data_IF_336369391120
#
_entry.id   IF_336369391120
#
_cell.length_a   1.000
_cell.length_b   1.000
_cell.length_c   1.000
_cell.angle_alpha   90.00
_cell.angle_beta   90.00
_cell.angle_gamma   90.00
#
_symmetry.space_group_name_H-M   'P 1'
#
loop_
_entity.id
_entity.type
_entity.pdbx_description
1 polymer ?
#
# COMPACT_ATOMS: atom_id res chain seq x y z
N UNK A 1 66.97 -52.64 -11.72
CA UNK A 1 65.93 -53.80 -11.96
C UNK A 1 64.55 -53.35 -11.92
N UNK A 2 64.00 -52.78 -13.00
CA UNK A 2 61.99 -52.65 -12.73
C UNK A 2 61.86 -51.61 -11.20
N UNK A 3 61.59 -50.46 -12.14
CA UNK A 3 60.53 -49.59 -12.06
C UNK A 3 59.02 -49.78 -11.29
N UNK A 4 58.59 -48.90 -11.06
CA UNK A 4 57.23 -48.12 -10.87
C UNK A 4 56.97 -46.82 -10.84
N UNK A 5 56.34 -46.26 -11.69
CA UNK A 5 55.92 -44.86 -11.60
C UNK A 5 54.75 -44.51 -11.06
N UNK A 6 54.04 -44.12 -9.62
CA UNK A 6 53.02 -43.57 -9.79
C UNK A 6 52.74 -42.17 -9.37
N UNK A 7 52.48 -40.69 -10.19
CA UNK A 7 52.23 -39.57 -10.84
C UNK A 7 50.55 -39.66 -9.92
N UNK A 8 50.18 -38.18 -9.22
CA UNK A 8 49.05 -37.47 -9.09
C UNK A 8 48.89 -36.58 -8.31
N UNK A 9 49.09 -35.65 -8.94
CA UNK A 9 48.62 -34.50 -8.59
C UNK A 9 48.05 -34.03 -6.96
N UNK A 10 48.84 -32.82 -5.94
CA UNK A 10 47.71 -32.15 -5.27
C UNK A 10 48.15 -30.73 -6.05
N UNK A 11 46.46 -30.14 -6.11
CA UNK A 11 45.73 -29.08 -6.19
C UNK A 11 46.32 -27.76 -5.23
N UNK A 12 46.73 -26.94 -6.53
CA UNK A 12 46.96 -25.17 -5.75
C UNK A 12 45.42 -24.84 -5.84
N UNK A 13 44.86 -24.75 -4.58
CA UNK A 13 43.82 -23.55 -4.25
C UNK A 13 44.35 -22.66 -4.54
N UNK A 14 43.80 -21.54 -5.69
CA UNK A 14 43.87 -20.50 -5.93
C UNK A 14 42.63 -19.41 -5.23
N UNK A 15 43.00 -19.00 -4.13
CA UNK A 15 41.77 -18.17 -3.77
C UNK A 15 41.61 -16.72 -4.31
N UNK A 16 40.18 -17.07 -5.42
CA UNK A 16 39.71 -16.02 -5.92
C UNK A 16 38.94 -15.32 -5.25
N UNK A 17 39.48 -13.86 -5.04
CA UNK A 17 38.13 -12.79 -4.06
C UNK A 17 37.93 -12.70 -4.93
N UNK A 18 36.41 -13.25 -5.61
CA UNK A 18 35.01 -12.23 -6.21
C UNK A 18 34.85 -11.74 -5.05
N UNK A 19 35.42 -10.10 -5.18
CA UNK A 19 34.35 -9.20 -4.78
C UNK A 19 32.79 -9.38 -5.83
N UNK A 20 32.08 -9.95 -4.97
CA UNK A 20 30.68 -10.13 -5.31
C UNK A 20 29.93 -8.37 -5.67
N UNK A 21 30.36 -8.03 -6.82
CA UNK A 21 29.87 -6.23 -6.74
C UNK A 21 27.92 -7.03 -7.26
N UNK A 22 26.96 -7.02 -5.99
CA UNK A 22 25.62 -7.05 -6.04
C UNK A 22 25.36 -5.94 -6.95
N UNK A 23 24.52 -6.44 -7.95
CA UNK A 23 23.79 -5.01 -8.94
C UNK A 23 23.35 -4.20 -7.55
N UNK A 24 23.75 -3.41 -7.30
CA UNK A 24 22.74 -1.88 -6.71
C UNK A 24 21.40 -1.89 -7.62
N UNK A 25 20.45 -2.39 -7.08
CA UNK A 25 18.80 -2.19 -7.90
C UNK A 25 19.07 -0.55 -7.68
N UNK A 26 18.95 -0.06 -8.55
CA UNK A 26 19.00 1.62 -9.23
C UNK A 26 17.90 1.94 -8.12
N UNK A 27 17.83 3.14 -6.95
CA UNK A 27 16.98 4.10 -6.41
C UNK A 27 16.10 4.63 -7.55
N UNK A 28 14.60 4.67 -7.22
CA UNK A 28 13.91 5.49 -7.61
C UNK A 28 13.93 6.75 -7.23
N UNK A 29 13.55 7.87 -8.10
CA UNK A 29 13.31 9.39 -7.42
C UNK A 29 12.41 9.32 -6.31
N UNK A 30 11.80 8.28 -5.79
CA UNK A 30 10.86 8.19 -4.21
C UNK A 30 11.62 7.58 -3.44
N UNK A 31 12.71 7.21 -3.51
CA UNK A 31 14.15 6.81 -2.61
C UNK A 31 15.00 7.65 -2.23
N UNK A 32 15.39 8.43 -2.96
CA UNK A 32 16.51 9.11 -3.25
C UNK A 32 16.47 10.50 -1.99
N UNK A 33 17.42 11.13 -1.46
CA UNK A 33 17.02 12.02 -0.39
C UNK A 33 16.91 13.27 -1.87
N UNK A 34 15.95 13.91 -0.90
CA UNK A 34 15.66 15.31 -1.44
C UNK A 34 15.80 16.45 -0.99
N UNK A 35 16.04 17.44 -2.05
CA UNK A 35 17.02 18.60 -1.21
C UNK A 35 15.33 19.86 -0.48
N UNK A 36 14.95 19.58 0.91
CA UNK A 36 13.82 20.63 1.75
C UNK A 36 13.81 21.67 0.78
N UNK A 37 12.11 22.33 0.50
CA UNK A 37 10.94 21.41 0.61
C UNK A 37 10.67 20.20 0.14
N UNK A 38 10.44 19.18 1.13
CA UNK A 38 10.52 17.93 -0.04
C UNK A 38 9.32 17.33 -0.23
N UNK A 39 9.23 16.85 -1.61
CA UNK A 39 7.71 16.37 -2.11
C UNK A 39 7.33 14.69 -1.49
N UNK A 40 6.00 14.99 -1.04
CA UNK A 40 5.29 13.73 -0.92
C UNK A 40 5.25 12.40 -1.71
N UNK A 41 5.04 11.56 -1.29
CA UNK A 41 4.80 10.21 -2.30
C UNK A 41 6.40 9.76 -2.14
N UNK A 42 6.95 9.98 -1.59
CA UNK A 42 8.32 9.15 -0.95
C UNK A 42 8.65 8.71 -0.02
N UNK A 43 9.90 7.90 -0.32
CA UNK A 43 10.26 7.24 1.00
C UNK A 43 10.15 7.87 2.43
N UNK A 44 9.55 7.35 4.10
CA UNK A 44 10.12 7.86 4.81
C UNK A 44 9.12 6.82 5.61
N UNK A 45 9.63 7.75 7.43
CA UNK A 45 8.62 6.43 8.32
C UNK A 45 9.50 6.90 9.28
N UNK A 46 9.06 6.49 10.80
CA UNK A 46 10.00 6.47 11.89
C UNK A 46 11.26 5.47 11.86
N UNK A 47 12.28 7.15 12.59
CA UNK A 47 13.30 6.20 12.51
C UNK A 47 13.60 5.17 13.26
N UNK A 48 12.86 5.13 13.95
CA UNK A 48 13.11 3.36 15.37
C UNK A 48 12.07 2.33 14.43
N UNK A 49 11.55 2.05 13.31
CA UNK A 49 11.37 1.18 12.76
C UNK A 49 12.26 0.24 11.78
N UNK A 50 13.23 -0.50 13.06
CA UNK A 50 13.75 -1.23 12.94
C UNK A 50 14.27 -2.16 14.00
N UNK A 51 15.13 -3.06 13.71
CA UNK A 51 15.53 -4.39 14.27
C UNK A 51 17.05 -5.02 13.91
N UNK A 52 17.75 -5.88 14.74
CA UNK A 52 18.71 -5.73 14.65
C UNK A 52 19.64 -6.66 12.91
N UNK A 53 18.41 -6.45 11.89
CA UNK A 53 18.94 -7.22 10.83
C UNK A 53 17.79 -6.76 9.79
N UNK A 54 17.22 -5.84 10.29
CA UNK A 54 16.25 -4.92 9.01
C UNK A 54 15.66 -3.55 9.29
N UNK A 55 15.65 -2.39 8.56
CA UNK A 55 14.72 -1.99 9.08
C UNK A 55 13.38 -1.60 8.06
N UNK A 56 12.64 -0.65 8.35
CA UNK A 56 11.08 -0.08 7.54
C UNK A 56 11.19 0.75 7.24
N UNK A 57 10.50 1.14 6.27
CA UNK A 57 10.13 2.14 5.74
C UNK A 57 8.48 2.29 5.04
N UNK A 58 7.91 3.28 4.82
CA UNK A 58 6.86 3.07 3.59
C UNK A 58 7.03 4.37 3.26
N UNK A 59 5.66 5.47 2.73
CA UNK A 59 5.37 6.18 2.27
C UNK A 59 5.11 7.93 3.05
N UNK A 60 5.71 8.88 2.95
CA UNK A 60 5.05 9.61 3.00
C UNK A 60 4.07 9.99 2.68
N UNK A 61 2.62 10.16 2.87
CA UNK A 61 1.79 9.90 1.91
C UNK A 61 0.88 11.31 1.60
N UNK A 62 0.73 12.19 2.06
CA UNK A 62 0.14 13.23 1.95
C UNK A 62 0.24 14.88 2.82
N UNK A 63 0.21 15.46 2.64
CA UNK A 63 0.06 17.03 3.46
C UNK A 63 -1.24 17.14 3.97
N UNK A 64 -1.64 17.31 5.16
CA UNK A 64 -2.78 17.52 5.76
C UNK A 64 -2.88 18.80 6.78
N UNK A 65 -4.10 18.84 7.36
CA UNK A 65 -3.97 20.29 7.90
C UNK A 65 -5.11 20.02 9.11
N UNK A 66 -4.65 19.94 10.36
CA UNK A 66 -5.38 19.62 11.45
C UNK A 66 -4.99 21.27 12.61
N UNK A 67 -6.10 21.63 12.86
CA UNK A 67 -6.16 22.79 13.66
C UNK A 67 -5.28 24.09 12.83
N UNK A 68 -4.81 24.12 11.65
CA UNK A 68 -4.05 25.01 11.36
C UNK A 68 -2.93 24.55 10.96
N UNK A 69 -2.15 23.15 11.64
CA UNK A 69 -0.79 23.06 12.10
C UNK A 69 -0.80 21.94 10.34
N UNK A 70 0.14 21.75 9.89
CA UNK A 70 0.25 20.89 8.80
C UNK A 70 0.87 19.75 9.31
N UNK A 71 0.55 18.71 9.00
CA UNK A 71 1.28 17.38 9.25
C UNK A 71 1.52 16.11 7.92
N UNK A 72 1.85 15.38 7.76
CA UNK A 72 2.53 14.22 6.77
C UNK A 72 1.29 12.90 7.59
N UNK A 73 0.08 13.17 6.29
CA UNK A 73 -0.52 11.75 6.52
C UNK A 73 0.34 10.13 5.73
N UNK A 74 0.40 9.49 6.71
CA UNK A 74 0.96 7.86 6.29
C UNK A 74 0.14 7.11 7.40
N UNK A 75 0.52 5.62 6.95
CA UNK A 75 -0.11 4.48 7.78
C UNK A 75 0.32 4.28 9.15
N UNK A 76 -0.46 4.11 10.26
CA UNK A 76 0.11 3.86 11.89
C UNK A 76 1.49 3.19 11.72
N UNK A 77 1.36 1.94 11.17
CA UNK A 77 2.28 0.72 10.64
C UNK A 77 3.85 1.36 10.20
N UNK A 78 3.64 3.02 9.86
CA UNK A 78 4.46 3.65 8.84
C UNK A 78 5.51 4.77 9.98
N UNK A 79 4.82 5.35 10.41
CA UNK A 79 5.07 6.38 11.41
C UNK A 79 4.61 6.20 12.87
N UNK A 80 3.96 5.29 13.38
CA UNK A 80 4.10 4.92 14.69
C UNK A 80 4.58 3.61 15.10
N UNK A 81 5.36 2.98 14.37
CA UNK A 81 6.36 1.48 14.12
C UNK A 81 5.18 0.87 14.83
N UNK A 82 3.54 0.56 14.22
CA UNK A 82 2.33 -0.42 14.76
C UNK A 82 2.71 -0.22 16.39
N UNK A 83 2.04 0.93 16.50
CA UNK A 83 1.85 1.52 17.89
C UNK A 83 2.88 1.34 18.90
N UNK A 84 4.15 1.62 18.69
CA UNK A 84 4.91 1.21 19.72
C UNK A 84 5.98 2.44 19.23
N UNK A 85 5.42 4.13 18.41
CA UNK A 85 6.04 5.19 18.34
C UNK A 85 5.90 5.69 19.54
N UNK A 86 6.68 6.96 20.06
CA UNK A 86 6.64 7.76 21.21
C UNK A 86 6.28 9.44 20.58
N UNK A 87 5.40 10.01 21.01
CA UNK A 87 5.23 11.31 20.52
C UNK A 87 6.56 12.09 20.54
N UNK A 88 6.49 12.71 19.29
CA UNK A 88 7.95 13.44 19.16
C UNK A 88 9.14 12.83 18.25
N UNK A 89 8.99 11.25 18.07
CA UNK A 89 9.85 10.59 17.39
C UNK A 89 10.35 11.11 16.36
N UNK A 90 11.54 11.50 15.23
CA UNK A 90 11.62 11.98 14.25
C UNK A 90 10.94 10.69 13.17
N UNK A 91 10.50 11.71 12.01
CA UNK A 91 10.34 10.61 10.88
C UNK A 91 11.20 11.18 9.81
N UNK A 92 11.67 10.67 8.67
CA UNK A 92 12.85 10.65 7.96
C UNK A 92 12.49 10.80 6.41
N UNK A 93 13.24 11.22 5.82
CA UNK A 93 13.15 11.07 4.55
C UNK A 93 14.58 11.52 4.02
N UNK A 94 14.89 10.33 3.34
CA UNK A 94 14.35 8.69 2.43
C UNK A 94 14.15 8.20 4.30
N UNK A 95 12.99 6.88 4.58
CA UNK A 95 12.88 6.02 5.16
C UNK A 95 14.33 5.27 5.32
N UNK A 96 14.79 4.72 6.59
CA UNK A 96 15.87 4.01 7.31
C UNK A 96 16.30 3.04 5.56
N UNK A 97 14.90 2.38 5.12
CA UNK A 97 15.26 1.24 4.54
C UNK A 97 16.25 1.51 3.10
N UNK A 98 16.21 3.21 2.98
CA UNK A 98 16.71 3.40 1.55
C UNK A 98 18.51 4.28 2.09
N UNK A 99 18.16 4.63 3.34
CA UNK A 99 19.84 5.17 3.47
C UNK A 99 20.80 4.08 4.25
N UNK A 100 20.14 3.08 3.84
CA UNK A 100 21.10 1.51 4.70
C UNK A 100 21.04 1.24 5.85
N UNK A 101 19.78 1.99 6.71
CA UNK A 101 19.68 2.13 8.50
C UNK A 101 20.14 2.83 8.88
N UNK A 102 21.14 3.73 7.93
CA UNK A 102 21.58 4.74 9.49
C UNK A 102 21.16 6.19 8.98
N UNK A 103 20.00 6.62 10.23
CA UNK A 103 19.58 7.77 10.14
C UNK A 103 20.22 8.91 10.17
N UNK A 104 21.90 8.62 10.01
CA UNK A 104 22.59 9.83 10.02
C UNK A 104 22.53 10.86 8.24
N UNK A 105 22.33 9.55 7.65
CA UNK A 105 22.25 9.54 5.86
C UNK A 105 21.22 9.92 6.04
N UNK A 106 19.91 10.64 6.56
CA UNK A 106 18.49 11.23 6.46
C UNK A 106 18.08 12.53 7.06
N UNK A 107 17.10 13.47 6.80
CA UNK A 107 17.09 14.00 7.28
C UNK A 107 15.74 14.26 8.15
N UNK A 108 15.11 14.77 9.05
CA UNK A 108 14.32 14.78 9.70
C UNK A 108 13.03 15.58 9.13
N UNK A 109 12.25 15.21 8.85
CA UNK A 109 11.31 15.82 7.76
C UNK A 109 9.55 16.40 8.97
N UNK A 110 9.23 15.82 9.79
CA UNK A 110 8.29 15.13 10.81
C UNK A 110 8.60 15.09 12.04
N UNK A 111 7.62 15.41 12.88
CA UNK A 111 7.62 14.20 14.63
C UNK A 111 6.42 13.71 14.09
N UNK A 112 6.81 12.38 15.16
CA UNK A 112 5.47 11.74 15.17
C UNK A 112 4.36 12.40 15.98
N UNK A 113 2.98 12.18 15.70
CA UNK A 113 2.24 13.16 16.87
C UNK A 113 1.05 12.40 17.40
N UNK A 114 0.49 11.73 16.20
CA UNK A 114 -0.98 10.89 16.69
C UNK A 114 -0.76 9.87 15.90
N UNK A 115 -1.54 8.78 16.42
CA UNK A 115 -2.33 7.22 15.48
C UNK A 115 -3.35 7.06 15.85
N UNK A 116 -4.31 6.51 14.95
CA UNK A 116 -5.01 5.34 15.57
C UNK A 116 -4.94 4.30 15.92
N UNK A 117 -4.76 3.54 17.01
CA UNK A 117 -4.14 2.20 16.97
C UNK A 117 -4.79 1.10 16.47
N UNK A 118 -3.90 0.56 16.09
CA UNK A 118 -4.31 -0.89 15.38
C UNK A 118 -5.08 -1.44 15.66
N UNK A 119 -6.66 -1.68 14.98
CA UNK A 119 -7.75 -3.11 15.90
C UNK A 119 -8.77 -1.93 16.35
N UNK A 120 -8.59 -0.76 16.80
CA UNK A 120 -9.37 0.22 17.34
C UNK A 120 -10.06 0.99 16.76
N UNK A 121 -10.18 1.25 15.09
CA UNK A 121 -10.68 1.95 14.33
C UNK A 121 -10.98 0.79 12.98
N UNK A 122 -11.31 1.30 12.09
CA UNK A 122 -11.57 1.01 10.80
C UNK A 122 -10.75 1.65 9.88
N UNK A 123 -9.39 1.93 10.58
CA UNK A 123 -8.22 2.37 9.51
C UNK A 123 -6.92 2.65 10.42
N UNK A 124 -6.13 2.49 9.16
CA UNK A 124 -4.82 2.62 9.40
C UNK A 124 -3.51 3.72 9.12
N UNK A 125 -4.05 4.40 9.92
CA UNK A 125 -3.70 5.53 9.60
C UNK A 125 -2.95 6.74 10.63
N UNK A 126 -1.62 7.75 10.65
CA UNK A 126 -1.11 8.29 11.71
C UNK A 126 -0.91 9.76 11.25
N UNK A 127 -0.44 10.61 11.89
CA UNK A 127 0.02 11.51 11.59
C UNK A 127 1.65 12.09 12.37
N UNK A 128 2.33 12.96 11.79
CA UNK A 128 3.08 13.60 12.06
C UNK A 128 3.48 15.19 11.64
N UNK A 129 4.19 15.68 12.57
CA UNK A 129 3.83 17.04 12.30
C UNK A 129 5.38 17.80 11.62
N UNK A 130 5.12 18.39 10.84
CA UNK A 130 5.43 18.77 9.62
C UNK A 130 6.73 19.69 10.65
N UNK A 131 8.11 19.56 9.97
CA UNK A 131 8.96 20.51 10.74
C UNK A 131 9.27 21.76 9.76
N UNK A 132 9.36 22.91 10.44
CA UNK A 132 9.13 24.49 9.16
C UNK A 132 10.18 24.52 8.07
N UNK A 133 10.40 24.39 6.78
CA UNK A 133 10.89 24.26 5.80
C UNK A 133 11.14 22.95 4.92
N UNK A 134 10.69 21.79 6.09
CA UNK A 134 10.91 21.09 5.25
C UNK A 134 10.07 19.90 4.44
N UNK A 135 8.92 20.76 4.38
CA UNK A 135 7.99 19.58 3.49
C UNK A 135 7.43 20.69 2.48
N UNK A 136 7.04 20.31 1.06
CA UNK A 136 6.44 21.20 0.37
C UNK A 136 5.03 22.34 0.78
N UNK A 137 4.98 22.91 1.08
CA UNK A 137 3.36 23.65 2.05
C UNK A 137 2.57 23.23 0.72
N UNK A 138 2.69 23.51 -0.37
CA UNK A 138 1.66 23.22 -1.38
C UNK A 138 1.05 21.24 -1.07
N UNK A 139 1.01 21.20 -0.36
CA UNK A 139 0.93 19.42 -0.87
C UNK A 139 1.70 18.48 -2.12
N UNK A 140 2.66 19.07 -2.88
CA UNK A 140 2.79 18.15 -4.16
C UNK A 140 3.46 16.89 -3.67
N UNK A 141 3.07 15.91 -4.09
CA UNK A 141 2.91 14.40 -4.03
C UNK A 141 4.06 14.30 -5.50
N UNK A 142 4.87 13.05 -5.60
CA UNK A 142 5.67 13.01 -6.53
C UNK A 142 5.30 12.73 -7.89
N UNK A 143 5.18 13.31 -9.39
CA UNK A 143 4.93 13.13 -10.49
C UNK A 143 3.41 12.63 -10.19
N UNK A 144 2.53 13.12 -9.44
CA UNK A 144 1.06 13.07 -9.42
C UNK A 144 0.87 14.60 -9.36
N UNK A 145 1.33 15.76 -8.60
CA UNK A 145 1.30 16.94 -8.23
C UNK A 145 0.34 17.14 -7.47
N UNK A 146 -0.38 18.54 -6.93
CA UNK A 146 -1.08 18.54 -5.46
C UNK A 146 -2.77 17.87 -5.61
N UNK A 147 -2.92 17.02 -4.92
CA UNK A 147 -4.32 16.76 -4.34
C UNK A 147 -4.93 17.58 -3.91
N UNK A 148 -6.50 17.44 -4.84
CA UNK A 148 -7.12 18.29 -4.27
C UNK A 148 -7.99 18.32 -2.66
N UNK A 149 -8.18 19.27 -2.05
CA UNK A 149 -8.80 19.53 -0.94
C UNK A 149 -9.94 18.57 -0.84
N UNK A 150 -11.02 18.44 -1.39
CA UNK A 150 -12.07 17.99 -1.54
C UNK A 150 -12.00 15.86 -1.97
N UNK A 151 -12.64 15.52 -1.10
CA UNK A 151 -12.10 13.96 -1.47
C UNK A 151 -13.20 13.44 -2.16
N UNK A 152 -13.09 12.39 -3.33
CA UNK A 152 -13.86 11.80 -3.67
C UNK A 152 -14.60 11.28 -3.12
N UNK A 153 -15.84 10.32 -3.73
CA UNK A 153 -16.81 9.68 -3.42
C UNK A 153 -16.48 8.06 -3.38
N UNK A 154 -16.42 7.40 -2.68
CA UNK A 154 -15.75 5.59 -2.42
C UNK A 154 -16.73 4.67 -2.75
N UNK A 155 -18.13 5.04 -2.59
CA UNK A 155 -19.27 4.39 -3.05
C UNK A 155 -19.39 3.34 -4.38
N UNK A 156 -20.62 2.99 -4.94
CA UNK A 156 -20.13 1.65 -5.88
C UNK A 156 -20.39 2.69 -7.26
N UNK A 157 -20.28 4.07 -7.34
CA UNK A 157 -20.04 4.71 -8.13
C UNK A 157 -18.16 4.94 -8.61
N UNK A 158 -17.62 4.54 -7.32
CA UNK A 158 -16.11 4.36 -7.77
C UNK A 158 -15.64 2.98 -8.43
N UNK A 159 -16.76 2.12 -8.09
CA UNK A 159 -16.01 0.45 -9.04
C UNK A 159 -15.75 0.63 -10.17
N UNK A 160 -14.55 0.35 -10.87
CA UNK A 160 -14.11 1.16 -12.43
C UNK A 160 -13.25 2.54 -12.56
N UNK A 161 -13.33 3.50 -11.56
CA UNK A 161 -12.90 4.36 -11.53
C UNK A 161 -11.00 4.05 -11.42
N UNK A 162 -10.40 5.34 -12.55
CA UNK A 162 -9.02 5.30 -12.53
C UNK A 162 -8.52 5.94 -11.43
N UNK A 163 -7.68 5.43 -11.01
CA UNK A 163 -7.13 6.05 -10.02
C UNK A 163 -5.81 5.93 -9.88
N UNK A 164 -4.79 6.74 -9.46
CA UNK A 164 -3.40 6.40 -9.34
C UNK A 164 -2.93 6.62 -7.69
N UNK A 165 -1.12 6.53 -7.34
CA UNK A 165 -0.71 6.37 -6.01
C UNK A 165 0.70 6.89 -6.55
N UNK A 166 1.36 7.39 -6.02
CA UNK A 166 2.85 8.13 -5.86
C UNK A 166 3.55 7.32 -4.25
N UNK A 167 4.40 6.23 -4.35
CA UNK A 167 4.74 5.45 -3.56
C UNK A 167 6.25 5.02 -3.29
N UNK A 168 7.29 5.02 -2.48
CA UNK A 168 8.46 4.56 -2.29
C UNK A 168 8.85 3.71 -3.42
N UNK A 169 7.95 2.48 -3.28
CA UNK A 169 8.56 1.17 -3.77
C UNK A 169 8.13 1.09 -5.30
N UNK A 170 6.81 1.39 -5.72
CA UNK A 170 6.85 1.19 -7.05
C UNK A 170 6.79 2.90 -7.70
N UNK A 171 6.65 3.79 -7.65
CA UNK A 171 6.50 5.25 -7.95
C UNK A 171 4.77 5.26 -8.45
N UNK A 172 4.98 6.33 -9.05
CA UNK A 172 3.79 6.47 -9.70
C UNK A 172 2.77 5.31 -10.37
N UNK A 173 2.12 4.34 -10.58
CA UNK A 173 1.45 3.68 -10.54
C UNK A 173 -0.30 3.65 -11.17
N UNK A 174 -1.19 3.78 -11.89
CA UNK A 174 -2.05 2.91 -11.96
C UNK A 174 -2.97 2.61 -12.34
N UNK A 175 -4.34 1.92 -11.90
CA UNK A 175 -5.12 0.98 -12.19
C UNK A 175 -6.61 1.39 -11.88
N UNK A 176 -7.50 0.41 -12.08
CA UNK A 176 -8.84 0.31 -11.40
C UNK A 176 -9.16 0.32 -9.86
N UNK A 177 -10.35 0.66 -9.97
CA UNK A 177 -10.83 0.25 -8.39
C UNK A 177 -11.69 -1.17 -8.71
N UNK A 178 -11.78 -2.33 -8.08
CA UNK A 178 -11.90 -3.43 -8.39
C UNK A 178 -13.52 -3.55 -7.67
N UNK A 179 -12.87 -3.51 -5.77
CA UNK A 179 -13.90 -3.45 -5.34
C UNK A 179 -14.31 -2.44 -4.25
N UNK A 180 -15.48 -2.27 -4.07
CA UNK A 180 -15.51 -1.54 -3.35
C UNK A 180 -16.45 -2.22 -1.68
N UNK A 181 -17.18 -1.16 -0.52
CA UNK A 181 -17.62 -1.76 0.62
C UNK A 181 -16.79 -3.38 1.04
N UNK A 182 -16.14 -3.49 0.80
CA UNK A 182 -15.13 -4.77 0.95
C UNK A 182 -14.59 -5.08 2.75
N UNK A 183 -14.91 -6.06 3.23
CA UNK A 183 -14.08 -6.05 4.53
C UNK A 183 -13.24 -7.52 4.31
N UNK A 184 -12.32 -7.05 4.91
CA UNK A 184 -10.82 -7.56 4.62
C UNK A 184 -10.37 -8.39 6.59
N UNK A 185 -9.53 -9.39 5.89
CA UNK A 185 -8.64 -9.42 7.34
C UNK A 185 -6.98 -9.33 6.73
N UNK A 186 -6.53 -8.54 7.49
CA UNK A 186 -5.26 -8.35 7.07
C UNK A 186 -3.82 -8.69 7.87
N UNK A 187 -3.15 -8.79 7.88
CA UNK A 187 -2.11 -9.82 8.46
C UNK A 187 -1.35 -8.54 8.81
N UNK A 188 -0.73 -8.02 10.20
CA UNK A 188 0.61 -7.55 10.50
C UNK A 188 1.28 -8.12 11.09
N UNK A 189 2.56 -7.48 11.57
CA UNK A 189 3.72 -7.89 12.37
C UNK A 189 4.37 -6.80 12.96
N UNK A 190 4.63 -6.81 14.04
CA UNK A 190 4.75 -5.85 15.38
C UNK A 190 6.57 -5.87 15.21
N UNK A 191 7.07 -4.39 14.98
CA UNK A 191 8.53 -4.02 14.66
C UNK A 191 9.00 -4.87 13.70
N UNK A 192 9.75 -4.52 12.73
CA UNK A 192 10.34 -4.22 11.65
C UNK A 192 11.24 -6.04 11.11
N UNK A 193 10.46 -7.23 10.48
CA UNK A 193 10.86 -8.19 10.33
C UNK A 193 11.17 -9.18 11.52
N UNK A 194 10.65 -8.75 12.88
CA UNK A 194 10.38 -9.28 13.79
C UNK A 194 9.13 -9.38 14.77
N UNK A 195 9.10 -10.12 15.72
CA UNK A 195 7.45 -10.61 16.31
C UNK A 195 6.53 -11.19 15.95
N UNK A 196 5.45 -11.33 16.50
CA UNK A 196 4.79 -12.14 16.28
C UNK A 196 3.55 -11.46 15.17
N UNK A 197 3.34 -12.52 14.02
CA UNK A 197 1.94 -12.00 13.01
C UNK A 197 0.56 -11.77 14.00
N UNK A 198 -0.04 -10.48 13.40
CA UNK A 198 -1.17 -10.58 14.26
C UNK A 198 -2.50 -10.85 12.68
N UNK A 199 -3.60 -9.94 13.23
CA UNK A 199 -4.91 -10.04 12.03
C UNK A 199 -5.84 -9.13 12.73
N UNK A 200 -6.08 -8.19 11.82
CA UNK A 200 -7.02 -7.25 12.17
C UNK A 200 -7.80 -7.47 11.24
N UNK A 201 -9.17 -7.33 11.60
CA UNK A 201 -9.96 -7.20 10.25
C UNK A 201 -10.66 -5.58 10.43
N UNK A 202 -11.07 -5.43 8.68
CA UNK A 202 -11.59 -4.17 8.33
C UNK A 202 -13.03 -4.25 7.62
N UNK A 203 -13.33 -3.30 7.80
CA UNK A 203 -15.07 -3.41 7.10
C UNK A 203 -14.76 -2.19 6.22
N UNK A 204 -15.70 -2.54 5.13
CA UNK A 204 -15.73 -1.50 3.80
C UNK A 204 -14.86 -0.62 2.72
N UNK A 205 -13.58 -1.34 3.28
CA UNK A 205 -12.35 -1.02 2.18
C UNK A 205 -12.41 -0.71 0.79
N UNK A 206 -11.58 0.15 0.07
CA UNK A 206 -11.42 0.07 -1.65
C UNK A 206 -10.24 -0.97 -1.53
N UNK A 207 -10.80 -1.36 -2.73
CA UNK A 207 -9.76 -2.72 -3.37
C UNK A 207 -9.41 -2.19 -4.97
N UNK A 208 -8.15 -2.27 -5.05
CA UNK A 208 -7.57 -1.82 -6.54
C UNK A 208 -7.26 -3.09 -7.08
N UNK A 209 -7.20 -3.70 -8.23
CA UNK A 209 -6.60 -4.18 -9.00
C UNK A 209 -5.05 -4.11 -9.44
N UNK A 210 -4.60 -5.46 -9.50
CA UNK A 210 -3.08 -5.21 -10.36
C UNK A 210 -2.17 -5.51 -9.57
N UNK A 211 -1.58 -6.72 -9.33
CA UNK A 211 -0.03 -7.20 -8.89
C UNK A 211 0.93 -5.94 -9.22
N UNK A 212 1.10 -5.06 -9.96
CA UNK A 212 1.93 -3.84 -10.29
C UNK A 212 1.46 -2.80 -9.97
N UNK A 213 0.22 -2.63 -9.33
CA UNK A 213 -0.03 -1.25 -8.67
C UNK A 213 0.68 -0.83 -7.48
N UNK A 214 1.10 -1.65 -6.57
CA UNK A 214 1.59 -1.72 -5.19
C UNK A 214 2.51 -2.90 -4.87
N UNK A 215 3.14 -2.49 -3.89
CA UNK A 215 4.37 -3.40 -3.48
C UNK A 215 4.26 -3.14 -1.50
N UNK A 216 5.03 -3.68 -1.01
CA UNK A 216 5.25 -3.16 0.46
C UNK A 216 6.64 -2.44 0.32
N UNK A 217 6.33 -1.65 1.16
CA UNK A 217 6.76 0.36 1.14
C UNK A 217 6.06 1.04 0.35
N UNK A 218 5.21 0.50 -0.36
CA UNK A 218 4.23 2.00 -1.11
C UNK A 218 2.75 2.09 -0.13
N UNK A 219 2.53 1.69 1.33
CA UNK A 219 2.16 2.13 2.58
C UNK A 219 1.62 3.09 3.04
N UNK A 220 0.97 4.18 3.10
CA UNK A 220 1.04 5.12 3.19
C UNK A 220 0.79 6.07 2.49
N UNK A 221 1.04 5.69 0.93
CA UNK A 221 0.86 6.77 -0.49
C UNK A 221 -1.19 6.69 -0.44
N UNK A 222 -0.90 7.99 -0.05
CA UNK A 222 -2.25 8.34 -1.27
C UNK A 222 -2.94 7.88 -2.44
N UNK A 223 -3.95 7.29 -2.29
CA UNK A 223 -4.13 7.13 -3.30
C UNK A 223 -5.85 8.17 -3.81
N UNK A 224 -5.46 8.78 -5.33
CA UNK A 224 -6.20 9.82 -5.93
C UNK A 224 -6.96 9.23 -7.10
N UNK A 225 -7.68 9.84 -7.40
CA UNK A 225 -8.86 9.61 -8.65
C UNK A 225 -7.71 10.23 -9.72
N UNK A 226 -7.35 9.34 -10.96
CA UNK A 226 -6.44 10.27 -12.19
C UNK A 226 -6.96 11.41 -12.43
N UNK A 227 -8.25 11.39 -12.62
CA UNK A 227 -9.05 12.72 -13.81
C UNK A 227 -9.44 13.73 -12.93
N UNK A 228 -9.12 13.95 -11.63
CA UNK A 228 -9.44 15.04 -10.91
C UNK A 228 -8.85 14.89 -9.95
N UNK A 229 -7.40 14.45 -9.34
CA UNK A 229 -6.50 14.46 -8.12
C UNK A 229 -7.13 14.10 -7.20
N UNK A 230 -8.47 14.09 -6.51
CA UNK A 230 -9.21 13.58 -5.30
C UNK A 230 -8.58 12.88 -4.68
N UNK A 231 -8.44 13.10 -3.46
CA UNK A 231 -8.35 12.25 -2.40
C UNK A 231 -9.50 11.20 -2.30
N UNK A 232 -9.31 9.58 -2.32
CA UNK A 232 -10.44 8.42 -2.44
C UNK A 232 -9.79 7.28 -1.45
N UNK A 233 -8.73 6.92 -1.38
CA UNK A 233 -7.87 5.96 -0.45
C UNK A 233 -6.65 5.94 0.01
N UNK A 234 -6.56 5.63 1.59
CA UNK A 234 -5.55 5.59 1.57
C UNK A 234 -4.64 4.23 2.11
N UNK A 235 -3.57 3.77 1.48
CA UNK A 235 -3.05 2.33 0.65
C UNK A 235 -2.83 1.73 2.13
N UNK A 236 -3.15 0.88 2.93
CA UNK A 236 -1.93 0.46 3.58
C UNK A 236 -2.13 -1.45 4.17
N UNK A 237 -2.86 -2.35 2.85
CA UNK A 237 -1.94 -3.35 2.59
C UNK A 237 -2.08 -3.77 0.85
N UNK A 238 -1.57 -4.70 1.04
CA UNK A 238 -1.37 -5.28 -0.55
C UNK A 238 -1.46 -7.30 -0.48
N UNK A 239 -1.51 -6.95 -1.58
CA UNK A 239 -1.15 -8.99 -1.98
C UNK A 239 -0.82 -9.00 -3.37
N UNK A 240 -0.25 -10.24 -3.27
CA UNK A 240 0.10 -10.49 -4.97
C UNK A 240 -0.82 -10.07 -6.16
N UNK A 241 -2.29 -10.12 -6.06
CA UNK A 241 -3.08 -9.63 -7.23
C UNK A 241 -3.73 -8.26 -6.35
N UNK A 242 -3.72 -7.82 -5.52
CA UNK A 242 -4.82 -6.63 -5.27
C UNK A 242 -3.85 -5.94 -4.27
N UNK A 243 -4.33 -4.28 -3.87
CA UNK A 243 -4.28 -3.41 -3.38
C UNK A 243 -4.88 -3.11 -2.52
N UNK A 244 -5.02 -2.92 -1.16
CA UNK A 244 -6.46 -2.53 -0.04
C UNK A 244 -5.47 -1.24 0.38
N UNK A 245 -6.97 -0.03 0.02
CA UNK A 245 -7.01 1.06 0.92
C UNK A 245 -8.20 1.38 1.86
N UNK A 246 -7.89 2.11 2.90
CA UNK A 246 -8.76 3.02 4.11
C UNK A 246 -9.42 3.69 3.35
N UNK A 247 -10.79 3.75 3.24
CA UNK A 247 -11.73 4.84 2.88
C UNK A 247 -11.61 6.26 3.35
N UNK A 248 -10.96 6.91 2.51
CA UNK A 248 -10.01 8.48 2.64
C UNK A 248 -11.26 8.85 3.79
N UNK A 249 -12.79 8.99 3.58
CA UNK A 249 -13.47 9.57 4.13
C UNK A 249 -13.47 9.17 5.44
N UNK A 250 -13.28 7.83 6.49
CA UNK A 250 -12.97 7.41 7.70
C UNK A 250 -12.09 7.93 7.86
N UNK A 251 -10.96 7.95 7.40
CA UNK A 251 -9.36 8.42 7.87
C UNK A 251 -9.36 9.66 8.01
N UNK A 252 -10.35 10.84 7.51
CA UNK A 252 -10.56 12.09 7.65
C UNK A 252 -11.04 12.44 9.18
N UNK A 253 -12.21 11.59 8.69
CA UNK A 253 -13.36 11.41 9.87
C UNK A 253 -12.55 11.11 11.35
N UNK A 254 -11.28 10.12 10.99
CA UNK A 254 -11.10 9.45 12.48
C UNK A 254 -9.70 10.49 12.93
N UNK A 255 -9.16 11.16 12.44
CA UNK A 255 -8.14 11.88 12.78
C UNK A 255 -8.48 13.52 12.92
N UNK A 256 -9.61 13.66 12.12
CA UNK A 256 -10.32 14.85 12.23
C UNK A 256 -9.16 16.30 11.35
N UNK A 257 -8.62 15.85 10.17
CA UNK A 257 -7.80 16.58 9.00
C UNK A 257 -8.78 16.66 7.94
N UNK A 258 -7.96 17.79 7.31
CA UNK A 258 -8.42 18.21 6.04
C UNK A 258 -7.55 18.17 4.60
N UNK A 259 -7.27 17.93 4.09
CA UNK A 259 -6.25 17.97 2.61
C UNK A 259 -6.08 19.66 2.64
N UNK A 260 -4.98 20.00 2.23
CA UNK A 260 -4.28 21.57 1.57
C UNK A 260 -4.27 21.76 0.92
N UNK A 261 -4.66 20.82 -0.50
CA UNK A 261 -4.54 21.50 -2.00
C UNK A 261 -5.99 22.12 -2.75
N UNK A 262 -5.66 22.83 -4.12
CA UNK A 262 -6.62 23.49 -4.20
C UNK A 262 -7.78 22.92 -4.36
N UNK A 263 -8.96 23.13 -4.20
CA UNK A 263 -10.30 22.83 -4.37
C UNK A 263 -11.11 22.27 -5.80
N UNK A 264 -10.37 22.57 -7.17
CA UNK A 264 -10.02 22.03 -7.97
C UNK A 264 -8.52 21.77 -8.58
N UNK A 265 -8.15 20.41 -8.41
CA UNK A 265 -6.73 19.68 -8.47
C UNK A 265 -6.91 19.80 -10.44
N UNK A 266 -5.95 20.29 -10.87
CA UNK A 266 -5.50 20.00 -12.13
C UNK A 266 -4.56 18.82 -12.76
N UNK A 267 -4.72 17.14 -12.95
CA UNK A 267 -4.15 16.83 -13.25
C UNK A 267 -2.80 16.67 -14.29
N UNK A 268 -2.22 16.91 -13.42
CA UNK A 268 -0.65 16.86 -14.38
C UNK A 268 0.20 15.30 -14.19
N UNK A 269 -0.52 14.18 -13.88
CA UNK A 269 0.14 13.06 -13.28
C UNK A 269 0.19 12.43 -15.17
N UNK A 270 0.87 11.52 -15.48
CA UNK A 270 0.43 10.60 -16.75
C UNK A 270 0.72 9.33 -16.21
N UNK A 271 -0.23 8.76 -16.16
CA UNK A 271 -0.46 6.80 -16.29
C UNK A 271 1.05 6.13 -16.94
N UNK A 272 1.62 5.49 -15.98
CA UNK A 272 2.13 4.90 -17.14
C UNK A 272 1.92 3.88 -17.98
N UNK A 273 2.33 3.46 -19.76
CA UNK A 273 1.34 2.54 -20.21
C UNK A 273 1.47 1.66 -19.47
N UNK A 274 0.44 0.60 -19.32
CA UNK A 274 0.33 -0.76 -19.29
C UNK A 274 1.61 -1.31 -19.52
N UNK A 275 1.96 -2.37 -18.86
CA UNK A 275 3.00 -3.54 -19.19
C UNK A 275 2.67 -4.39 -20.59
N UNK A 276 3.78 -4.44 -21.61
CA UNK A 276 3.11 -5.22 -22.76
C UNK A 276 1.94 -6.44 -22.64
N UNK A 277 0.74 -6.78 -22.88
CA UNK A 277 0.31 -7.62 -22.40
C UNK A 277 -1.15 -7.25 -21.75
N UNK A 278 -0.98 -5.97 -20.77
CA UNK A 278 -2.32 -5.73 -20.23
C UNK A 278 -3.39 -4.56 -21.34
N UNK A 279 -4.34 -4.91 -21.77
CA UNK A 279 -5.58 -4.63 -22.33
C UNK A 279 -6.34 -3.40 -21.80
N UNK A 280 -5.95 -2.18 -22.06
CA UNK A 280 -6.35 -0.54 -21.71
C UNK A 280 -7.72 -1.07 -21.73
N UNK A 281 -8.84 -0.98 -21.21
CA UNK A 281 -10.10 -0.89 -21.38
C UNK A 281 -10.52 0.27 -22.56
N UNK A 282 -10.76 -0.37 -23.61
CA UNK A 282 -10.96 0.90 -24.86
C UNK A 282 -12.53 0.78 -25.41
N UNK A 283 -13.31 0.47 -24.10
CA UNK A 283 -14.61 0.39 -23.98
C UNK A 283 -15.18 1.20 -23.03
N UNK A 284 -16.24 2.54 -22.90
CA UNK A 284 -16.78 2.84 -21.83
C UNK A 284 -17.21 1.79 -21.09
N UNK A 285 -16.86 1.17 -19.94
CA UNK A 285 -17.27 0.70 -19.06
C UNK A 285 -18.79 1.04 -18.67
N UNK A 286 -20.34 0.35 -19.06
CA UNK A 286 -21.33 0.79 -18.62
C UNK A 286 -21.28 0.79 -16.93
N UNK A 287 -21.91 1.47 -16.92
CA UNK A 287 -21.65 2.06 -14.84
C UNK A 287 -22.69 1.19 -14.45
N UNK A 288 -22.27 0.14 -13.43
CA UNK A 288 -22.73 -0.30 -12.93
C UNK A 288 -24.68 -0.13 -12.50
N UNK A 289 -25.67 -0.29 -13.02
CA UNK A 289 -26.55 0.18 -12.24
C UNK A 289 -27.10 0.55 -11.26
N UNK A 290 -27.39 1.41 -10.03
CA UNK A 290 -27.68 2.11 -8.92
C UNK A 290 -27.76 1.06 -8.11
N UNK A 291 -29.51 0.57 -8.99
CA UNK A 291 -30.40 -0.65 -8.15
C UNK A 291 -29.58 -1.88 -7.90
N UNK A 292 -28.69 -2.58 -9.39
CA UNK A 292 -27.84 -3.91 -9.00
C UNK A 292 -26.73 -3.63 -7.82
N UNK A 293 -25.97 -2.41 -7.71
CA UNK A 293 -25.00 -2.22 -6.75
C UNK A 293 -25.48 -2.52 -5.22
N UNK A 294 -27.05 -1.39 -5.36
CA UNK A 294 -27.49 -1.79 -3.86
C UNK A 294 -28.00 -3.22 -3.59
N UNK A 295 -28.58 -3.86 -4.41
CA UNK A 295 -28.79 -5.24 -4.14
C UNK A 295 -27.51 -6.32 -3.59
N UNK A 296 -26.60 -5.73 -4.91
CA UNK A 296 -24.96 -6.67 -4.46
C UNK A 296 -24.39 -6.24 -2.94
N UNK A 297 -24.86 -4.84 -2.42
CA UNK A 297 -24.57 -4.47 -1.19
C UNK A 297 -25.29 -5.00 -0.28
N UNK A 298 -26.27 -5.42 0.15
CA UNK A 298 -27.54 -5.71 0.53
C UNK A 298 -27.35 -7.21 1.19
N UNK A 299 -26.87 -8.20 -0.38
CA UNK A 299 -26.76 -9.60 0.00
C UNK A 299 -24.94 -9.71 0.39
N UNK A 300 -23.82 -8.84 0.53
CA UNK A 300 -23.02 -8.93 0.69
C UNK A 300 -23.11 -8.61 2.40
N UNK A 301 -23.53 -7.77 2.76
CA UNK A 301 -24.00 -7.32 3.73
C UNK A 301 -24.90 -8.34 4.96
N UNK A 302 -26.00 -9.81 4.44
CA UNK A 302 -26.40 -10.71 4.68
C UNK A 302 -25.34 -11.55 4.97
N UNK A 303 -24.35 -11.70 4.40
CA UNK A 303 -23.94 -13.36 3.80
C UNK A 303 -21.91 -13.04 4.45
N UNK A 304 -21.44 -11.84 4.41
CA UNK A 304 -20.24 -11.51 5.18
C UNK A 304 -19.94 -12.25 5.84
N UNK A 305 -20.15 -12.16 6.98
CA UNK A 305 -19.44 -12.22 8.40
C UNK A 305 -19.66 -14.28 8.38
N UNK A 306 -20.69 -14.69 7.73
CA UNK A 306 -21.03 -15.69 7.71
C UNK A 306 -19.86 -16.88 6.57
N UNK A 307 -19.81 -16.08 5.38
CA UNK A 307 -18.39 -16.17 4.95
C UNK A 307 -16.64 -15.91 5.20
N UNK A 308 -17.17 -15.00 5.91
CA UNK A 308 -15.40 -14.68 6.44
C UNK A 308 -15.26 -15.77 7.99
N UNK A 309 -16.42 -16.86 7.99
CA UNK A 309 -15.83 -17.42 9.61
C UNK A 309 -15.27 -19.22 8.75
N UNK A 310 -15.13 -19.17 7.32
CA UNK A 310 -13.74 -19.76 6.79
C UNK A 310 -12.68 -18.88 6.33
N UNK A 311 -12.01 -19.50 7.44
CA UNK A 311 -10.08 -19.35 7.80
C UNK A 311 -10.04 -18.81 6.21
N UNK A 312 -9.92 -19.99 5.07
CA UNK A 312 -9.34 -19.31 4.13
C UNK A 312 -10.45 -17.92 2.66
N UNK A 313 -11.51 -17.49 3.68
CA UNK A 313 -12.30 -16.06 2.76
C UNK A 313 -11.19 -15.24 3.78
N UNK A 314 -10.68 -14.41 2.68
CA UNK A 314 -9.40 -13.25 3.33
C UNK A 314 -10.66 -11.94 3.43
N UNK A 315 -11.79 -11.88 2.40
CA UNK A 315 -12.16 -11.13 2.60
C UNK A 315 -13.45 -10.94 1.53
N UNK A 316 -14.55 -10.01 1.96
CA UNK A 316 -16.21 -10.13 0.80
C UNK A 316 -16.41 -8.48 0.62
N UNK A 317 -16.56 -8.39 -0.88
CA UNK A 317 -17.08 -7.11 -1.03
C UNK A 317 -17.73 -7.05 -2.32
N UNK A 318 -18.31 -5.89 -3.02
CA UNK A 318 -19.20 -5.44 -3.92
C UNK A 318 -18.15 -4.53 -4.89
N UNK A 319 -18.04 -5.59 -6.20
CA UNK A 319 -17.84 -5.05 -7.07
C UNK A 319 -18.45 -5.33 -8.62
N UNK A 320 -17.71 -5.79 -9.87
CA UNK A 320 -18.50 -6.12 -11.24
C UNK A 320 -18.88 -7.16 -11.37
N UNK A 321 -19.60 -8.65 -11.90
CA UNK A 321 -19.44 -9.45 -12.65
C UNK A 321 -18.51 -9.22 -13.79
N UNK A 322 -18.08 -10.84 -13.39
CA UNK A 322 -16.69 -11.35 -14.99
C UNK A 322 -17.62 -11.51 -15.63
N UNK A 323 -19.28 -11.80 -16.15
CA UNK A 323 -19.70 -12.42 -17.18
C UNK A 323 -20.32 -11.01 -17.68
N UNK A 324 -21.01 -9.86 -16.46
CA UNK A 324 -21.59 -8.92 -17.50
C UNK A 324 -20.98 -7.31 -16.93
N UNK A 325 -19.98 -6.84 -16.95
CA UNK A 325 -19.65 -5.47 -15.97
C UNK A 325 -20.85 -4.47 -15.97
N UNK A 326 -21.42 -4.18 -16.44
CA UNK A 326 -23.24 -3.44 -15.58
C UNK A 326 -23.98 -3.91 -14.95
N UNK A 327 -23.71 -5.01 -14.24
CA UNK A 327 -24.19 -5.98 -12.72
C UNK A 327 -23.15 -6.05 -11.71
N UNK A 328 -23.50 -5.50 -10.81
CA UNK A 328 -22.79 -5.74 -9.31
C UNK A 328 -22.78 -7.14 -8.95
N UNK A 329 -21.86 -7.39 -8.57
CA UNK A 329 -21.28 -9.06 -7.95
C UNK A 329 -20.85 -8.88 -6.83
N UNK A 330 -21.00 -9.69 -5.48
CA UNK A 330 -20.60 -9.96 -4.64
C UNK A 330 -18.85 -10.60 -4.90
N UNK A 331 -17.79 -10.31 -4.08
CA UNK A 331 -16.64 -10.42 -4.39
C UNK A 331 -16.09 -11.06 -3.31
N UNK A 332 -16.00 -12.48 -3.74
CA UNK A 332 -15.19 -13.26 -2.74
C UNK A 332 -13.54 -13.67 -2.89
N UNK A 333 -12.68 -12.75 -2.16
CA UNK A 333 -11.11 -13.12 -1.94
C UNK A 333 -10.97 -14.23 -1.00
N UNK A 334 -10.39 -15.37 -1.98
CA UNK A 334 -10.32 -16.59 -1.56
C UNK A 334 -8.60 -16.72 -1.38
N UNK A 335 -8.13 -17.71 -0.48
CA UNK A 335 -6.46 -17.96 -0.16
C UNK A 335 -6.18 -18.88 -0.80
N UNK A 336 -5.44 -18.64 -1.67
CA UNK A 336 -4.79 -19.60 -2.68
C UNK A 336 -4.06 -20.91 -1.91
N UNK A 337 -4.44 -22.31 -2.49
CA UNK A 337 -4.19 -23.11 -1.97
C UNK A 337 -4.55 -23.88 -0.59
N UNK A 338 -5.58 -23.08 0.09
CA UNK A 338 -6.26 -23.45 1.28
C UNK A 338 -7.44 -23.90 1.57
N UNK A 339 -7.55 -24.85 2.37
CA UNK A 339 -8.65 -25.66 1.93
C UNK A 339 -10.46 -24.96 2.56
N UNK A 340 -11.42 -24.67 1.65
CA UNK A 340 -12.51 -24.19 2.09
C UNK A 340 -13.86 -25.07 2.26
N UNK A 341 -15.03 -25.15 2.53
CA UNK A 341 -16.05 -25.51 1.86
C UNK A 341 -16.47 -24.57 0.43
N UNK A 342 -17.77 -25.66 0.36
CA UNK A 342 -17.63 -25.33 -1.24
C UNK A 342 -18.87 -23.37 -1.11
N UNK A 343 -18.06 -22.42 -2.15
CA UNK A 343 -18.27 -21.12 -1.94
C UNK A 343 -19.89 -21.29 -2.99
N UNK A 344 -20.84 -20.54 -2.20
CA UNK A 344 -22.27 -20.16 -2.99
C UNK A 344 -21.66 -19.53 -4.23
N UNK A 345 -22.33 -19.98 -5.58
CA UNK A 345 -22.18 -18.96 -6.77
C UNK A 345 -23.03 -17.88 -7.16
N UNK A 346 -24.15 -17.76 -5.95
CA UNK A 346 -24.91 -16.74 -6.05
C UNK A 346 -25.42 -16.65 -4.60
N UNK A 347 -25.78 -15.24 -3.93
CA UNK A 347 -26.80 -14.59 -2.92
C UNK A 347 -27.61 -13.55 -3.17
N UNK A 348 -28.84 -14.36 -2.75
CA UNK A 348 -29.78 -13.87 -2.92
C UNK A 348 -30.16 -12.86 -4.31
N UNK A 349 -30.02 -13.97 -5.75
CA UNK A 349 -29.74 -13.80 -6.49
C UNK A 349 -28.77 -11.90 -7.08
N UNK A 350 -27.92 -12.89 -6.17
CA UNK A 350 -26.71 -12.22 -6.76
C UNK A 350 -25.27 -12.39 -6.95
N UNK A 351 -24.61 -12.47 -8.49
CA UNK A 351 -24.02 -13.54 -8.90
C UNK A 351 -22.33 -13.12 -7.78
N UNK A 352 -21.83 -14.30 -7.47
CA UNK A 352 -20.15 -14.24 -6.71
C UNK A 352 -19.28 -14.28 -7.75
N UNK A 353 -18.54 -13.52 -7.93
CA UNK A 353 -17.05 -13.77 -8.03
C UNK A 353 -15.88 -14.17 -7.42
N UNK A 354 -15.22 -15.00 -7.65
CA UNK A 354 -13.89 -15.50 -6.52
C UNK A 354 -13.17 -14.86 -7.33
N UNK A 355 -11.98 -14.24 -6.42
CA UNK A 355 -10.95 -13.80 -6.39
C UNK A 355 -9.57 -14.71 -5.68
N UNK A 356 -9.07 -15.70 -6.31
CA UNK A 356 -7.36 -16.32 -5.42
C UNK A 356 -6.60 -15.35 -5.21
N UNK A 357 -6.09 -15.46 -4.23
CA UNK A 357 -5.07 -14.67 -3.89
C UNK A 357 -4.22 -15.10 -2.73
N UNK A 358 -2.92 -14.74 -2.36
CA UNK A 358 -2.35 -14.74 -0.79
C UNK A 358 -3.62 -13.83 -0.21
N UNK A 359 -2.80 -14.41 1.17
CA UNK A 359 -3.24 -13.05 2.52
C UNK A 359 -2.87 -11.92 2.00
N UNK A 360 -3.94 -11.18 2.57
CA UNK A 360 -3.89 -9.63 2.66
C UNK A 360 -2.55 -8.81 3.77
N UNK A 361 -1.73 -8.64 3.25
CA UNK A 361 -0.26 -8.06 4.48
C UNK A 361 -0.07 -6.61 4.28
N UNK A 362 0.17 -5.99 5.60
CA UNK A 362 0.95 -4.78 5.85
C UNK A 362 2.18 -4.54 5.20
N UNK A 363 2.82 -5.83 4.91
CA UNK A 363 4.40 -6.30 5.30
C UNK A 363 4.72 -7.28 3.75
N UNK A 364 5.87 -6.31 3.31
CA UNK A 364 6.35 -7.17 2.31
C UNK A 364 5.95 -8.27 1.24
N UNK A 365 4.43 -7.57 0.28
CA UNK A 365 3.85 -8.21 -0.84
C UNK A 365 4.63 -7.66 -1.30
N UNK A 366 4.90 -8.18 -2.98
CA UNK A 366 5.34 -8.04 -3.85
C UNK A 366 6.75 -7.05 -3.84
N UNK A 367 7.70 -7.06 -2.78
CA UNK A 367 8.60 -6.65 -2.39
C UNK A 367 9.67 -7.22 -3.44
N UNK A 368 10.15 -6.52 -4.33
CA UNK A 368 11.74 -7.47 -4.89
C UNK A 368 13.09 -7.35 -4.10
N UNK A 369 13.14 -8.30 -3.30
CA UNK A 369 14.31 -8.52 -1.95
C UNK A 369 14.41 -8.11 -1.24
N UNK A 370 14.22 -7.70 0.22
CA UNK A 370 14.53 -7.39 0.88
C UNK A 370 15.94 -7.23 0.95
N UNK A 371 16.58 -5.69 1.18
CA UNK A 371 17.87 -5.67 1.55
C UNK A 371 18.17 -6.12 3.01
N UNK A 372 18.83 -7.04 3.03
CA UNK A 372 19.35 -7.38 4.50
C UNK A 372 20.27 -6.25 5.41
N UNK A 373 20.43 -5.71 5.95
CA UNK A 373 20.92 -4.51 6.61
C UNK A 373 22.57 -5.09 7.13
N UNK A 374 22.97 -4.56 6.81
CA UNK A 374 24.74 -4.61 6.93
C UNK A 374 24.69 -3.29 8.19
N UNK A 375 24.37 -3.99 9.49
CA UNK A 375 24.86 -2.81 10.50
C UNK A 375 26.28 -2.36 10.47
N UNK A 376 26.45 -1.48 11.00
CA UNK A 376 27.46 -0.42 11.08
C UNK A 376 27.71 0.10 12.61
#
# INVERSE_FOLDING_TARGET
MFHRISTLTKFLAALSFLLGMQPAIAQTANQVTQTPPVQLGTSGGNIHDASRRFCCSGTLGSLVTKGGVQYILSNNHVLADADAATVGDAISQPGLVDVGCNASLAQTVATFSEAIPLGNANVDAALAQVVVDQVDSSGAILEIGNPASTIAPDDGTAVGRQVAKSGRTTGLTCAAISSVSTNVKVQYQRGCGKGKKFVVSYANQVLINGSSFSAGGDSGSLIVTADTVQPIALLFAGSSTSTVGNRISDVTSALGINFVGPANATPTLKCPAPAAGAIAPTVPRAATSPASFTRAVAAKERHADRLMLDEAVLGVGVGVSSEDPSEAAVVIYLEEGRSHAPLPTDLDGVRTKIIRTDSFRAFGWNEPLQRSCTIQ
#
